data_IF_608228250593
#
_entry.id   IF_608228250593
#
_cell.length_a   1.000
_cell.length_b   1.000
_cell.length_c   1.000
_cell.angle_alpha   90.00
_cell.angle_beta   90.00
_cell.angle_gamma   90.00
#
_symmetry.space_group_name_H-M   'P 1'
#
loop_
_entity.id
_entity.type
_entity.pdbx_description
1 polymer ?
#
# COMPACT_ATOMS: atom_id res chain seq x y z
N UNK A 1 -15.31 -3.45 97.23
CA UNK A 1 -15.31 -2.29 96.90
C UNK A 1 -14.76 -1.62 95.29
N UNK A 2 -15.72 -1.16 94.34
CA UNK A 2 -15.45 -0.84 92.84
C UNK A 2 -15.24 -2.13 92.23
N UNK A 3 -16.17 -2.87 90.71
CA UNK A 3 -17.02 -1.89 89.95
C UNK A 3 -16.03 -0.82 89.15
N UNK A 4 -16.18 -1.18 88.04
CA UNK A 4 -16.82 -1.17 86.85
C UNK A 4 -16.18 -2.21 85.68
N UNK A 5 -16.96 -2.58 84.91
CA UNK A 5 -17.12 -3.12 83.89
C UNK A 5 -15.57 -3.27 82.65
N UNK A 6 -15.19 -4.57 81.88
CA UNK A 6 -14.75 -4.77 80.66
C UNK A 6 -15.58 -4.40 79.56
N UNK A 7 -15.31 -3.32 78.58
CA UNK A 7 -15.91 -3.75 77.31
C UNK A 7 -15.08 -3.66 75.99
N UNK A 8 -14.65 -5.01 75.40
CA UNK A 8 -13.71 -4.98 74.50
C UNK A 8 -14.64 -5.75 73.61
N UNK A 9 -14.74 -5.27 72.29
CA UNK A 9 -15.16 -5.79 71.15
C UNK A 9 -15.64 -4.76 70.16
N UNK A 10 -14.59 -4.61 69.19
CA UNK A 10 -13.93 -5.48 67.93
C UNK A 10 -14.59 -4.29 66.98
N UNK A 11 -13.95 -3.47 66.27
CA UNK A 11 -13.61 -2.60 65.35
C UNK A 11 -14.15 -3.17 63.90
N UNK A 12 -15.24 -3.26 63.47
CA UNK A 12 -15.55 -3.74 61.61
C UNK A 12 -14.92 -2.28 60.81
N UNK A 13 -13.72 -2.70 60.61
CA UNK A 13 -13.06 -1.85 59.44
C UNK A 13 -14.01 -2.84 57.83
N UNK A 14 -14.89 -2.04 57.53
CA UNK A 14 -15.06 -2.26 56.36
C UNK A 14 -14.20 -1.98 55.05
N UNK A 15 -13.45 -3.20 54.27
CA UNK A 15 -12.31 -2.81 53.45
C UNK A 15 -13.34 -2.66 51.96
N UNK A 16 -13.43 -1.54 51.99
CA UNK A 16 -14.57 -0.93 50.56
C UNK A 16 -12.85 -0.89 49.39
N UNK A 17 -12.45 -2.37 49.08
CA UNK A 17 -11.68 -2.48 47.82
C UNK A 17 -11.77 -1.62 46.51
N UNK A 18 -11.77 -0.70 45.91
CA UNK A 18 -12.16 -0.12 44.70
C UNK A 18 -10.86 -0.46 43.85
N UNK A 19 -11.57 -1.57 43.20
CA UNK A 19 -10.93 -2.11 42.14
C UNK A 19 -10.76 -1.04 40.50
N UNK A 20 -10.07 0.11 40.95
CA UNK A 20 -9.52 0.93 39.62
C UNK A 20 -9.00 -0.20 38.53
N UNK A 21 -10.65 -0.57 37.61
CA UNK A 21 -10.10 -0.81 36.24
C UNK A 21 -9.19 -0.06 35.57
N UNK A 22 -8.23 -0.15 35.04
CA UNK A 22 -7.41 0.93 34.12
C UNK A 22 -7.88 0.95 32.85
N UNK A 23 -8.62 1.62 32.60
CA UNK A 23 -9.41 2.09 31.39
C UNK A 23 -7.67 1.72 30.34
N UNK A 24 -7.48 1.11 29.39
CA UNK A 24 -6.87 1.18 28.70
C UNK A 24 -7.53 2.27 27.64
N UNK A 25 -6.87 3.62 27.27
CA UNK A 25 -6.97 4.24 26.38
C UNK A 25 -6.73 3.60 25.01
N UNK A 26 -7.31 2.61 23.96
CA UNK A 26 -7.52 2.68 22.82
C UNK A 26 -7.51 3.74 22.76
N UNK A 27 -6.81 4.45 22.04
CA UNK A 27 -6.60 5.34 20.77
C UNK A 27 -7.68 4.16 19.82
N UNK A 28 -8.21 4.68 19.36
CA UNK A 28 -9.69 3.93 17.80
C UNK A 28 -8.14 4.44 16.71
N UNK A 29 -8.01 3.69 16.32
CA UNK A 29 -7.21 3.77 14.89
C UNK A 29 -8.53 4.54 14.30
N UNK A 30 -7.93 6.08 14.21
CA UNK A 30 -8.60 7.00 13.43
C UNK A 30 -8.77 6.35 12.27
N UNK A 31 -10.07 5.92 11.69
CA UNK A 31 -10.29 5.92 9.85
C UNK A 31 -9.44 6.70 9.26
N UNK A 32 -8.67 5.91 8.59
CA UNK A 32 -7.67 6.34 7.57
C UNK A 32 -8.93 7.19 6.56
N UNK A 33 -8.51 8.76 6.70
CA UNK A 33 -9.26 9.77 5.68
C UNK A 33 -8.82 9.09 4.61
N UNK A 34 -9.65 8.14 4.05
CA UNK A 34 -9.84 7.64 2.63
C UNK A 34 -10.13 9.04 2.23
N UNK A 35 -8.52 9.22 0.69
CA UNK A 35 -8.74 10.22 0.13
C UNK A 35 -10.38 10.35 -0.72
N UNK A 36 -11.19 11.00 -0.38
CA UNK A 36 -13.11 10.78 -0.98
C UNK A 36 -12.81 10.53 -2.51
N UNK A 37 -13.52 9.18 -2.58
CA UNK A 37 -13.08 9.28 -4.32
C UNK A 37 -13.57 10.45 -5.26
N UNK A 38 -12.35 11.06 -5.85
CA UNK A 38 -12.22 12.00 -6.53
C UNK A 38 -12.45 11.70 -7.91
N UNK A 39 -13.62 12.82 -8.44
CA UNK A 39 -14.10 12.79 -10.29
C UNK A 39 -12.48 12.65 -10.52
N UNK A 40 -11.23 13.13 -10.34
CA UNK A 40 -10.42 13.23 -10.98
C UNK A 40 -9.29 13.50 -10.12
N UNK A 41 -8.10 13.07 -10.51
CA UNK A 41 -6.36 13.27 -9.91
C UNK A 41 -6.79 15.13 -9.31
N UNK A 42 -6.86 15.37 -8.51
CA UNK A 42 -6.38 16.54 -7.55
C UNK A 42 -5.30 16.60 -7.58
N UNK A 43 -4.29 16.87 -8.43
CA UNK A 43 -2.72 16.66 -8.88
C UNK A 43 -1.86 18.18 -8.47
N UNK A 44 -2.04 18.78 -7.07
CA UNK A 44 -0.42 19.47 -6.25
C UNK A 44 0.29 18.67 -5.65
N UNK A 45 1.25 19.16 -5.65
CA UNK A 45 2.93 18.48 -4.80
C UNK A 45 2.08 18.31 -3.41
N UNK A 46 1.65 19.16 -2.73
CA UNK A 46 1.01 19.59 -1.65
C UNK A 46 0.36 18.43 -1.58
N UNK A 47 -0.91 17.75 -2.17
CA UNK A 47 -1.67 16.87 -2.16
C UNK A 47 -1.08 15.49 -2.41
N UNK A 48 0.23 15.29 -3.42
CA UNK A 48 1.18 14.12 -3.38
C UNK A 48 2.14 14.00 -2.06
N UNK A 49 2.40 15.30 -1.54
CA UNK A 49 3.01 15.04 -0.44
C UNK A 49 2.06 14.68 1.40
N UNK A 50 0.92 14.41 0.76
CA UNK A 50 -0.41 13.72 1.86
C UNK A 50 0.06 12.35 1.88
N UNK A 51 -0.61 11.91 0.51
CA UNK A 51 -0.30 10.56 0.04
C UNK A 51 0.76 9.84 0.39
N UNK A 52 1.91 10.67 0.32
CA UNK A 52 3.68 10.05 0.37
C UNK A 52 4.07 9.51 1.26
N UNK A 53 3.23 10.53 2.89
CA UNK A 53 3.68 11.02 3.92
C UNK A 53 2.63 9.30 4.75
N UNK A 54 1.36 9.52 4.17
CA UNK A 54 0.41 8.07 4.84
C UNK A 54 1.01 7.12 3.73
N UNK A 55 1.23 6.87 2.87
CA UNK A 55 2.08 5.52 2.71
C UNK A 55 3.60 5.28 3.49
N UNK A 56 4.36 6.16 3.57
CA UNK A 56 5.64 5.77 4.62
C UNK A 56 5.61 6.01 6.01
N UNK A 57 4.01 6.21 6.44
CA UNK A 57 3.33 5.96 7.85
C UNK A 57 3.16 4.79 7.62
N UNK A 58 2.55 4.08 7.24
CA UNK A 58 1.65 2.93 6.79
C UNK A 58 3.20 1.43 6.85
N UNK A 59 4.29 2.41 6.23
CA UNK A 59 5.28 1.11 5.66
C UNK A 59 6.45 1.40 7.32
N UNK A 60 6.04 2.21 7.79
CA UNK A 60 7.08 2.48 9.16
C UNK A 60 6.04 1.16 10.42
N UNK A 61 5.02 1.85 10.65
CA UNK A 61 3.84 1.03 11.28
C UNK A 61 3.87 -0.58 10.76
N UNK A 62 3.99 -1.26 9.41
CA UNK A 62 4.21 -2.46 9.05
C UNK A 62 5.24 -3.11 9.53
N UNK A 63 6.20 -2.27 9.07
CA UNK A 63 7.73 -2.89 9.34
C UNK A 63 8.39 -2.97 10.96
N UNK A 64 6.89 -2.23 12.21
CA UNK A 64 7.90 -1.80 13.08
C UNK A 64 8.77 -1.17 13.81
N UNK A 65 9.01 -0.18 12.80
CA UNK A 65 9.94 1.24 12.97
C UNK A 65 8.93 2.19 13.37
N UNK A 66 9.20 2.15 15.19
CA UNK A 66 8.95 3.17 16.49
C UNK A 66 9.41 4.60 16.23
N UNK A 67 10.30 4.86 15.49
CA UNK A 67 10.66 6.74 15.37
C UNK A 67 11.66 6.29 13.82
N UNK A 68 10.73 6.56 12.93
CA UNK A 68 11.16 5.97 11.21
C UNK A 68 11.82 7.62 11.60
N UNK A 69 13.33 7.60 10.78
CA UNK A 69 13.89 8.97 10.48
C UNK A 69 13.47 10.11 9.19
N UNK A 70 13.63 11.52 9.17
CA UNK A 70 13.31 12.31 8.35
C UNK A 70 14.09 11.71 7.34
N UNK A 71 13.78 11.74 5.92
CA UNK A 71 14.36 11.29 5.05
C UNK A 71 14.15 12.43 4.21
N UNK A 72 14.96 13.08 3.12
CA UNK A 72 14.85 14.19 2.21
C UNK A 72 14.45 12.66 1.08
N UNK A 73 13.38 13.25 0.16
CA UNK A 73 13.33 12.97 -1.43
C UNK A 73 14.41 13.21 -2.32
N UNK A 74 15.12 12.19 -2.77
CA UNK A 74 16.29 12.47 -3.47
C UNK A 74 15.67 12.91 -4.91
N UNK A 75 14.63 11.91 -5.38
CA UNK A 75 14.23 11.72 -6.55
C UNK A 75 12.95 11.03 -6.49
N UNK A 76 11.76 11.42 -7.16
CA UNK A 76 10.92 10.68 -8.10
C UNK A 76 11.15 9.98 -8.95
N UNK A 77 10.95 8.16 -8.70
CA UNK A 77 11.81 7.33 -9.74
C UNK A 77 10.33 7.17 -10.75
N UNK A 78 10.37 7.15 -12.08
CA UNK A 78 9.64 6.21 -12.56
C UNK A 78 9.40 4.60 -12.47
N UNK A 79 8.36 4.19 -12.41
CA UNK A 79 8.12 2.70 -12.15
C UNK A 79 8.87 1.80 -12.34
N UNK A 80 9.08 1.70 -13.75
CA UNK A 80 10.07 0.59 -14.67
C UNK A 80 11.51 1.20 -13.91
N UNK A 81 11.36 2.08 -13.17
CA UNK A 81 13.12 2.26 -12.75
C UNK A 81 12.87 1.91 -11.69
N UNK A 82 12.12 1.97 -10.41
CA UNK A 82 12.47 2.28 -9.44
C UNK A 82 12.53 1.08 -8.74
N UNK A 83 12.49 -0.34 -9.40
CA UNK A 83 13.15 -1.99 -8.66
C UNK A 83 15.10 -1.54 -8.51
N UNK A 84 15.35 -0.84 -9.82
CA UNK A 84 16.59 -0.60 -9.55
C UNK A 84 17.46 0.28 -8.30
N UNK A 85 16.50 1.22 -8.67
CA UNK A 85 16.61 2.74 -7.52
C UNK A 85 16.69 1.96 -6.39
N UNK A 86 15.63 1.11 -5.99
CA UNK A 86 15.51 0.43 -4.53
C UNK A 86 17.13 -0.36 -4.20
N UNK A 87 17.10 -1.87 -5.51
CA UNK A 87 18.33 -2.31 -5.06
C UNK A 87 19.92 -1.43 -5.08
N UNK A 88 19.86 -0.27 -5.91
CA UNK A 88 21.13 0.19 -5.69
C UNK A 88 21.32 0.89 -4.33
N UNK A 89 20.36 1.62 -4.10
CA UNK A 89 20.24 2.23 -2.64
C UNK A 89 20.30 1.37 -1.43
N UNK A 90 19.54 -0.20 -1.21
CA UNK A 90 19.84 -1.06 -0.46
C UNK A 90 21.30 -1.61 -0.22
N UNK A 91 21.97 -1.57 -1.41
CA UNK A 91 23.36 -1.88 -1.68
C UNK A 91 24.10 -1.01 -0.58
N UNK A 92 24.08 0.43 -1.03
CA UNK A 92 24.83 1.72 -0.41
C UNK A 92 24.32 1.19 1.88
N UNK A 93 23.15 0.83 2.12
CA UNK A 93 22.34 0.13 2.98
C UNK A 93 23.32 -1.03 3.26
N UNK A 94 24.05 -1.34 2.88
CA UNK A 94 24.82 -2.87 2.89
C UNK A 94 24.01 -4.03 3.01
N UNK A 95 22.52 -3.77 2.74
CA UNK A 95 21.91 -5.40 2.17
C UNK A 95 21.84 -5.21 0.46
N UNK A 96 22.26 -6.80 0.59
CA UNK A 96 21.64 -7.27 -0.86
C UNK A 96 20.24 -7.38 -1.34
N UNK A 97 20.31 -6.97 -2.24
CA UNK A 97 18.82 -7.04 -3.20
C UNK A 97 18.85 -7.43 -4.14
N UNK A 98 17.92 -8.01 -5.33
CA UNK A 98 17.99 -8.15 -6.71
C UNK A 98 16.80 -7.86 -7.44
N UNK A 99 16.88 -7.26 -8.67
CA UNK A 99 15.36 -7.29 -9.78
C UNK A 99 15.11 -8.50 -10.19
N UNK A 100 13.52 -8.88 -9.43
CA UNK A 100 12.87 -10.23 -9.26
C UNK A 100 12.03 -9.85 -11.18
N UNK A 101 11.71 -11.23 -11.47
CA UNK A 101 11.30 -11.35 -12.88
C UNK A 101 9.67 -10.36 -12.69
N UNK A 102 9.20 -9.60 -13.49
CA UNK A 102 8.42 -8.59 -13.35
C UNK A 102 8.34 -7.66 -12.22
N UNK A 103 9.48 -7.10 -12.13
CA UNK A 103 10.19 -5.71 -11.39
C UNK A 103 9.59 -5.80 -9.84
N UNK A 104 9.61 -6.52 -9.43
CA UNK A 104 9.92 -6.49 -7.50
C UNK A 104 10.99 -7.20 -7.23
N UNK A 105 11.33 -6.32 -6.18
CA UNK A 105 12.68 -6.22 -5.47
C UNK A 105 12.63 -7.54 -4.69
N UNK A 106 13.20 -8.01 -4.93
CA UNK A 106 13.59 -9.32 -3.86
C UNK A 106 14.76 -9.31 -3.02
N UNK A 107 14.69 -9.46 -1.69
CA UNK A 107 15.75 -9.26 -0.32
C UNK A 107 16.64 -10.34 -0.58
N UNK A 108 18.21 -10.45 -0.20
CA UNK A 108 18.67 -11.44 0.01
C UNK A 108 17.80 -12.09 1.75
N UNK A 109 18.01 -12.93 2.06
CA UNK A 109 17.62 -13.79 3.21
C UNK A 109 19.13 -13.35 4.12
N UNK A 110 18.45 -13.12 5.34
CA UNK A 110 18.91 -11.86 6.30
C UNK A 110 18.58 -12.63 7.66
N UNK A 111 19.96 -13.65 8.54
CA UNK A 111 19.45 -13.83 9.54
C UNK A 111 18.41 -12.62 10.51
N UNK A 112 17.55 -13.29 11.58
CA UNK A 112 15.94 -12.62 11.88
C UNK A 112 16.68 -11.60 12.77
N UNK A 113 17.78 -11.29 13.47
CA UNK A 113 18.45 -10.54 14.25
C UNK A 113 18.99 -9.15 13.50
N UNK A 114 18.75 -8.85 11.69
CA UNK A 114 19.09 -7.96 11.27
C UNK A 114 17.81 -7.45 10.68
N UNK A 115 16.60 -8.36 11.18
CA UNK A 115 15.57 -8.27 10.14
C UNK A 115 15.17 -6.67 10.47
N UNK A 116 14.84 -5.99 11.73
CA UNK A 116 14.77 -4.71 12.21
C UNK A 116 15.39 -3.60 11.04
N UNK A 117 16.94 -4.24 11.08
CA UNK A 117 17.97 -3.09 10.56
C UNK A 117 17.56 -3.11 8.78
N UNK A 118 16.98 -4.25 8.32
CA UNK A 118 16.53 -4.44 6.79
C UNK A 118 15.14 -3.42 6.55
N UNK A 119 14.64 -3.64 7.40
CA UNK A 119 13.11 -3.07 7.49
C UNK A 119 13.33 -1.30 7.34
N UNK A 120 14.44 -0.70 8.14
CA UNK A 120 14.92 0.53 8.19
C UNK A 120 15.53 0.99 7.27
N UNK A 121 16.37 -0.16 6.25
CA UNK A 121 17.15 0.21 5.17
C UNK A 121 15.83 0.65 3.94
N UNK A 122 15.07 -0.47 3.93
CA UNK A 122 14.19 -0.60 2.98
C UNK A 122 13.56 0.92 3.17
N UNK A 123 12.74 1.36 4.62
CA UNK A 123 11.94 2.16 4.76
C UNK A 123 12.74 3.54 4.16
N UNK A 124 14.32 3.77 4.41
CA UNK A 124 15.11 5.00 4.01
C UNK A 124 15.18 4.81 2.44
N UNK A 125 15.36 3.82 1.59
CA UNK A 125 15.10 4.09 0.37
C UNK A 125 14.40 3.85 -0.05
N UNK A 126 12.61 3.30 0.25
CA UNK A 126 11.69 3.88 -0.50
C UNK A 126 11.16 5.46 -0.19
N UNK A 127 11.68 5.90 1.00
CA UNK A 127 11.89 7.54 1.35
C UNK A 127 12.48 8.62 0.53
N UNK A 128 13.82 7.94 0.18
CA UNK A 128 15.06 8.66 -0.69
C UNK A 128 14.32 8.37 -2.17
N UNK A 129 13.71 7.54 -2.87
CA UNK A 129 13.40 7.17 -4.24
C UNK A 129 11.98 6.92 -4.21
N UNK A 130 10.50 7.31 -3.74
CA UNK A 130 9.62 7.20 -4.14
C UNK A 130 9.26 7.00 -5.55
N UNK A 131 8.36 5.80 -6.04
CA UNK A 131 7.20 5.92 -7.29
C UNK A 131 6.48 7.10 -6.90
N UNK A 132 5.67 7.35 -8.16
CA UNK A 132 4.18 8.26 -7.88
C UNK A 132 2.85 7.33 -7.30
N UNK A 133 3.02 7.41 -5.51
CA UNK A 133 2.84 6.86 -4.66
C UNK A 133 0.85 6.46 -5.34
N UNK A 134 0.26 7.62 -5.99
CA UNK A 134 -0.70 7.64 -6.70
C UNK A 134 -1.34 6.37 -7.04
N UNK A 135 -0.42 5.54 -7.67
CA UNK A 135 -0.17 4.22 -7.91
C UNK A 135 -0.83 2.79 -6.94
N UNK A 136 -1.00 3.52 -5.95
CA UNK A 136 -1.20 2.79 -4.60
C UNK A 136 -2.62 3.44 -4.28
N UNK A 137 -3.00 4.32 -4.49
CA UNK A 137 -4.32 4.58 -4.33
C UNK A 137 -5.63 4.30 -5.66
N UNK A 138 -6.78 3.79 -5.34
CA UNK A 138 -7.92 3.30 -6.46
C UNK A 138 -8.17 4.83 -7.52
N UNK A 139 -7.73 5.00 -8.79
CA UNK A 139 -8.42 5.20 -9.76
C UNK A 139 -9.57 6.22 -9.43
N UNK A 140 -9.13 7.70 -9.56
CA UNK A 140 -10.97 8.36 -9.74
C UNK A 140 -11.63 8.26 -10.81
N UNK A 141 -12.63 8.28 -10.97
CA UNK A 141 -13.52 8.06 -11.87
C UNK A 141 -13.53 8.50 -12.73
N UNK A 142 -12.44 9.40 -13.39
CA UNK A 142 -12.38 9.73 -14.85
C UNK A 142 -11.37 8.42 -15.08
N UNK A 143 -10.37 8.71 -14.74
CA UNK A 143 -8.98 8.06 -14.42
C UNK A 143 -9.30 6.15 -14.76
N UNK A 144 -10.30 5.95 -13.98
CA UNK A 144 -10.87 4.51 -13.67
C UNK A 144 -11.60 4.40 -15.47
N UNK A 145 -12.47 5.39 -15.81
CA UNK A 145 -13.01 5.40 -17.23
C UNK A 145 -12.41 5.28 -18.32
N UNK A 146 -11.04 5.95 -18.31
CA UNK A 146 -10.44 6.08 -19.30
C UNK A 146 -9.34 4.47 -19.56
N UNK A 147 -9.06 4.05 -18.05
CA UNK A 147 -8.55 2.44 -18.28
C UNK A 147 -9.42 1.61 -18.75
N UNK A 148 -10.97 1.50 -18.53
CA UNK A 148 -11.52 0.77 -18.94
C UNK A 148 -11.85 1.01 -20.57
N UNK A 149 -12.25 2.01 -20.76
CA UNK A 149 -11.73 2.35 -22.31
C UNK A 149 -10.69 1.70 -23.17
N UNK A 150 -9.56 2.18 -22.59
CA UNK A 150 -8.50 1.36 -22.88
C UNK A 150 -8.13 -0.14 -22.73
N UNK A 151 -9.17 -0.81 -22.15
CA UNK A 151 -9.20 -2.41 -21.79
C UNK A 151 -9.48 -2.79 -22.95
N UNK A 152 -10.80 -2.05 -23.01
CA UNK A 152 -11.93 -2.58 -24.13
C UNK A 152 -11.34 -2.53 -25.79
N UNK A 153 -10.71 -1.31 -25.72
CA UNK A 153 -9.97 -0.67 -27.27
C UNK A 153 -8.45 -1.79 -28.04
N UNK A 154 -7.97 -1.19 -26.46
CA UNK A 154 -6.35 -1.49 -26.80
C UNK A 154 -5.93 -3.17 -26.39
N UNK A 155 -6.13 -3.18 -24.92
CA UNK A 155 -5.40 -4.67 -24.38
C UNK A 155 -6.32 -5.41 -24.60
N UNK A 156 -7.47 -5.97 -24.85
CA UNK A 156 -8.35 -7.02 -25.32
C UNK A 156 -7.84 -7.55 -26.56
N UNK A 157 -7.90 -6.07 -27.17
CA UNK A 157 -7.52 -7.05 -28.53
C UNK A 157 -6.35 -7.65 -29.31
N UNK A 158 -5.21 -6.87 -27.89
CA UNK A 158 -3.69 -7.01 -27.86
C UNK A 158 -3.37 -8.70 -27.24
N UNK A 159 -4.13 -8.87 -26.43
CA UNK A 159 -4.51 -10.40 -25.11
C UNK A 159 -5.11 -11.34 -26.18
N UNK A 160 -5.88 -10.85 -26.87
CA UNK A 160 -6.52 -12.17 -28.00
C UNK A 160 -5.37 -12.42 -29.24
N UNK A 161 -4.85 -11.25 -29.62
CA UNK A 161 -3.97 -11.62 -31.05
C UNK A 161 -2.87 -12.57 -30.08
N UNK A 162 -2.42 -12.23 -29.14
CA UNK A 162 -1.28 -13.12 -28.38
C UNK A 162 -2.23 -14.69 -28.42
N UNK A 163 -2.99 -15.06 -28.59
CA UNK A 163 -3.70 -16.35 -28.64
C UNK A 163 -4.53 -16.72 -27.45
N UNK A 164 -4.44 -15.56 -26.70
CA UNK A 164 -5.41 -15.88 -25.13
C UNK A 164 -6.99 -15.58 -24.99
N UNK A 165 -7.72 -16.32 -24.69
CA UNK A 165 -9.54 -16.16 -24.73
C UNK A 165 -9.66 -14.99 -23.98
N UNK A 166 -10.07 -13.83 -24.11
CA UNK A 166 -10.39 -12.54 -23.18
C UNK A 166 -12.27 -12.67 -23.18
N UNK A 167 -12.70 -12.50 -22.43
CA UNK A 167 -14.61 -12.52 -22.22
C UNK A 167 -14.72 -11.11 -23.01
N UNK A 168 -16.49 -10.63 -23.69
CA UNK A 168 -16.78 -9.42 -23.84
C UNK A 168 -16.52 -8.68 -22.60
N UNK A 169 -16.30 -7.02 -22.70
CA UNK A 169 -16.35 -6.27 -21.74
C UNK A 169 -17.73 -5.62 -21.18
N UNK A 170 -17.75 -5.89 -20.00
CA UNK A 170 -19.25 -5.27 -19.10
C UNK A 170 -19.49 -4.49 -19.96
N UNK A 171 -20.71 -3.85 -19.42
CA UNK A 171 -20.62 -1.94 -19.21
C UNK A 171 -19.41 -1.22 -18.59
N UNK A 172 -19.48 -0.14 -18.65
CA UNK A 172 -18.42 1.28 -17.91
C UNK A 172 -19.05 1.02 -16.66
N UNK A 173 -20.76 1.38 -15.97
CA UNK A 173 -21.38 1.35 -14.97
C UNK A 173 -20.88 -0.17 -14.48
N UNK A 174 -21.24 -1.02 -15.16
CA UNK A 174 -20.97 -2.33 -13.92
C UNK A 174 -19.50 -2.85 -13.52
N UNK A 175 -18.42 -2.45 -14.87
CA UNK A 175 -16.83 -2.54 -14.33
C UNK A 175 -16.43 -0.83 -13.18
N UNK A 176 -17.08 0.24 -13.08
CA UNK A 176 -17.15 1.26 -12.43
C UNK A 176 -17.62 0.72 -10.36
N UNK A 177 -18.60 0.27 -11.13
CA UNK A 177 -19.00 -1.02 -9.49
C UNK A 177 -18.27 -1.69 -9.35
N UNK A 178 -18.10 -2.68 -9.79
CA UNK A 178 -17.43 -4.02 -9.31
C UNK A 178 -15.67 -3.39 -9.12
N UNK A 179 -15.12 -2.58 -9.96
CA UNK A 179 -14.05 -1.74 -9.64
C UNK A 179 -14.07 -0.82 -8.14
N UNK A 180 -15.23 -0.50 -7.51
CA UNK A 180 -15.08 0.41 -6.61
C UNK A 180 -15.41 -0.59 -5.38
N UNK A 181 -16.08 -1.30 -5.51
CA UNK A 181 -17.21 -2.47 -4.38
C UNK A 181 -16.18 -3.45 -4.02
N UNK A 182 -15.02 -4.09 -5.27
CA UNK A 182 -14.29 -5.30 -4.72
C UNK A 182 -12.93 -5.13 -5.04
N UNK A 183 -12.66 -3.95 -6.15
CA UNK A 183 -11.16 -3.56 -6.77
C UNK A 183 -10.95 -5.41 -7.71
N UNK A 184 -12.11 -6.38 -8.41
CA UNK A 184 -12.12 -6.69 -8.72
C UNK A 184 -13.03 -7.06 -9.78
N UNK A 185 -12.27 -6.01 -10.98
CA UNK A 185 -13.12 -5.88 -12.20
C UNK A 185 -12.62 -6.47 -13.37
N UNK A 186 -13.13 -6.16 -14.54
CA UNK A 186 -12.81 -6.85 -15.94
C UNK A 186 -11.44 -6.76 -16.35
N UNK A 187 -10.68 -7.33 -16.12
CA UNK A 187 -9.23 -7.28 -17.00
C UNK A 187 -8.58 -8.23 -17.59
N UNK A 188 -8.92 -7.79 -19.06
CA UNK A 188 -8.07 -9.12 -19.82
C UNK A 188 -6.55 -9.64 -19.51
N UNK A 189 -5.82 -8.88 -19.09
CA UNK A 189 -4.80 -9.67 -18.64
C UNK A 189 -4.59 -10.81 -17.57
N UNK A 190 -5.97 -10.24 -16.22
CA UNK A 190 -5.98 -11.12 -15.54
C UNK A 190 -6.87 -12.25 -16.00
N UNK A 191 -7.56 -11.96 -17.03
CA UNK A 191 -8.81 -13.18 -17.60
C UNK A 191 -7.51 -14.16 -17.76
N UNK A 192 -6.74 -13.51 -19.16
CA UNK A 192 -5.94 -14.83 -19.64
C UNK A 192 -4.44 -15.40 -18.37
N UNK A 193 -4.23 -14.88 -17.77
CA UNK A 193 -3.35 -15.32 -16.54
C UNK A 193 -4.36 -16.59 -15.70
N UNK A 194 -5.52 -16.18 -15.65
CA UNK A 194 -6.55 -16.91 -14.86
C UNK A 194 -6.58 -18.60 -15.61
N UNK A 195 -7.00 -17.96 -16.82
CA UNK A 195 -7.27 -19.07 -17.80
C UNK A 195 -5.82 -19.78 -18.04
N UNK A 196 -4.97 -19.44 -18.03
CA UNK A 196 -3.66 -20.05 -17.74
C UNK A 196 -3.24 -21.19 -16.52
N UNK A 197 -3.82 -21.01 -15.53
CA UNK A 197 -3.81 -21.70 -14.61
C UNK A 197 -2.57 -21.10 -13.47
N UNK A 198 -2.78 -19.79 -13.71
CA UNK A 198 -2.11 -18.76 -13.15
C UNK A 198 -0.49 -19.02 -13.76
N UNK A 199 -0.16 -19.43 -15.07
CA UNK A 199 1.00 -19.71 -15.31
C UNK A 199 1.86 -17.85 -15.51
N UNK A 200 3.07 -17.96 -14.46
CA UNK A 200 3.67 -16.72 -14.34
C UNK A 200 4.32 -16.33 -15.84
N UNK A 201 4.67 -17.81 -16.64
CA UNK A 201 5.35 -17.46 -18.18
C UNK A 201 4.63 -16.57 -19.35
N UNK A 202 3.16 -16.87 -18.92
CA UNK A 202 2.19 -16.53 -19.44
C UNK A 202 1.59 -14.93 -19.05
N UNK A 203 1.81 -14.71 -18.09
CA UNK A 203 1.70 -13.14 -17.49
C UNK A 203 3.00 -12.29 -18.04
N UNK A 204 4.20 -12.61 -17.84
CA UNK A 204 5.14 -11.65 -18.85
C UNK A 204 5.21 -11.77 -19.82
N UNK A 205 4.94 -12.72 -20.71
CA UNK A 205 4.52 -12.84 -22.43
C UNK A 205 3.66 -11.67 -22.30
N UNK A 206 2.11 -11.68 -21.61
CA UNK A 206 1.41 -10.63 -22.05
C UNK A 206 2.15 -9.32 -21.56
N UNK A 207 2.69 -9.02 -20.18
CA UNK A 207 3.40 -7.80 -20.15
C UNK A 207 4.26 -7.52 -20.87
N UNK A 208 5.28 -8.30 -21.40
CA UNK A 208 5.92 -7.88 -22.36
C UNK A 208 5.07 -6.74 -23.88
N UNK A 209 4.35 -7.71 -24.41
CA UNK A 209 4.00 -7.12 -25.46
C UNK A 209 2.66 -6.43 -25.48
N UNK A 210 2.11 -6.97 -24.43
CA UNK A 210 0.75 -5.78 -24.40
C UNK A 210 0.96 -4.77 -23.48
N UNK A 211 0.30 -3.87 -23.91
CA UNK A 211 0.17 -2.15 -22.83
C UNK A 211 -1.15 -2.47 -21.82
N UNK A 212 -0.22 -2.22 -20.16
CA UNK A 212 -1.18 -2.26 -19.07
C UNK A 212 -1.43 -1.23 -18.63
N UNK A 213 -1.43 0.06 -18.80
CA UNK A 213 -2.31 1.35 -18.83
C UNK A 213 -2.42 2.02 -19.59
N UNK A 214 -3.57 2.63 -19.69
CA UNK A 214 -4.05 3.93 -20.67
C UNK A 214 -2.85 5.16 -20.63
N UNK A 215 -2.73 5.46 -21.91
CA UNK A 215 -2.02 6.27 -21.60
C UNK A 215 -1.90 7.88 -20.89
N UNK A 216 -1.42 8.69 -20.21
CA UNK A 216 -1.96 9.73 -19.56
C UNK A 216 -2.69 9.42 -18.12
N UNK A 217 -2.65 7.60 -17.57
CA UNK A 217 -3.25 7.29 -16.53
C UNK A 217 -3.02 8.37 -14.90
N UNK A 218 -1.93 8.35 -15.37
CA UNK A 218 -0.94 9.15 -13.81
C UNK A 218 -0.43 10.27 -14.56
N UNK A 219 -1.24 11.89 -14.79
CA UNK A 219 -0.55 13.10 -15.40
C UNK A 219 0.20 13.38 -14.32
N UNK A 220 1.22 13.91 -14.68
CA UNK A 220 2.40 14.89 -14.23
C UNK A 220 1.79 15.65 -13.46
N UNK A 221 2.46 15.91 -12.24
CA UNK A 221 2.27 16.97 -10.88
C UNK A 221 2.91 17.49 -11.30
N UNK A 222 2.40 19.41 -10.98
CA UNK A 222 3.15 20.51 -11.41
C UNK A 222 3.32 20.48 -9.88
N UNK A 223 5.10 21.23 -10.15
CA UNK A 223 5.53 21.27 -9.05
C UNK A 223 6.64 20.32 -8.47
N UNK A 224 6.59 19.14 -9.03
CA UNK A 224 8.13 17.49 -8.55
C UNK A 224 8.65 17.48 -9.99
N UNK A 225 9.79 17.28 -9.52
CA UNK A 225 10.54 16.51 -10.08
C UNK A 225 10.90 14.82 -10.42
N UNK A 226 10.75 14.66 -11.70
CA UNK A 226 11.17 13.60 -12.12
C UNK A 226 12.92 13.06 -12.81
#
# INVERSE_FOLDING_TARGET
>A
MRRIARLATAVTVCALTVTAVAACSATDPQPRETVEATKDWTTTADQWMVLYRDMLEFRAQGSGIADPPDVEIVRIVPIEEWPEAQVDCLAEEGFSASVYSGGAVEYADVPKEQGPALNLAVYVCEAKYPYDVRRNEPLPEKQATAQFEFFKSTVAPCVTALGYDVSEPPSLQTWLSDYSATGNAWDPIAEAWEASGRNHEVLMEIQAECPREAPGLYPEIDGLQY
#
